data_IF_194635763299
#
_entry.id   IF_194635763299
#
_cell.length_a   1.000
_cell.length_b   1.000
_cell.length_c   1.000
_cell.angle_alpha   90.00
_cell.angle_beta   90.00
_cell.angle_gamma   90.00
#
_symmetry.space_group_name_H-M   'P 1'
#
loop_
_entity.id
_entity.type
_entity.pdbx_description
1 polymer ?
#
# COMPACT_ATOMS: atom_id res chain seq x y z
N UNK A 1 11.34 5.22 -17.42
CA UNK A 1 12.04 4.15 -16.53
C UNK A 1 11.67 4.35 -15.03
N UNK A 2 10.85 2.90 -14.90
CA UNK A 2 10.27 3.57 -13.04
C UNK A 2 11.41 3.74 -12.22
N UNK A 3 11.23 5.17 -11.67
CA UNK A 3 12.11 5.43 -10.63
C UNK A 3 11.90 5.07 -9.22
N UNK A 4 12.54 4.75 -8.57
CA UNK A 4 12.49 4.23 -7.18
C UNK A 4 13.23 4.72 -5.94
N UNK A 5 13.10 4.84 -4.65
CA UNK A 5 13.76 5.80 -3.44
C UNK A 5 13.74 4.39 -2.29
N UNK A 6 15.48 4.16 -2.38
CA UNK A 6 15.79 3.53 -1.02
C UNK A 6 15.72 4.49 0.27
N UNK A 7 15.27 4.15 1.13
CA UNK A 7 15.86 4.95 2.48
C UNK A 7 16.12 3.98 3.00
N UNK A 8 17.44 4.00 3.45
CA UNK A 8 18.36 2.58 4.59
C UNK A 8 19.56 3.33 4.69
N UNK A 9 20.22 3.33 6.00
CA UNK A 9 21.09 4.05 6.57
C UNK A 9 22.41 2.35 6.45
N UNK A 10 22.08 1.16 6.41
CA UNK A 10 23.35 0.42 6.11
C UNK A 10 23.83 0.58 4.47
N UNK A 11 25.11 1.59 4.14
CA UNK A 11 25.20 1.36 2.73
C UNK A 11 25.16 0.16 2.20
N UNK A 12 25.83 -0.59 2.48
CA UNK A 12 26.04 -2.19 1.85
C UNK A 12 24.42 -2.87 1.86
N UNK A 13 23.33 -2.72 2.37
CA UNK A 13 22.10 -3.20 2.03
C UNK A 13 21.59 -2.40 1.24
N UNK A 14 21.49 -1.49 1.06
CA UNK A 14 21.16 0.07 0.44
C UNK A 14 21.73 -0.35 -1.22
N UNK A 15 22.96 -0.80 -1.21
CA UNK A 15 24.03 -0.79 -2.60
C UNK A 15 23.30 -2.40 -2.80
N UNK A 16 23.06 -3.33 -2.00
CA UNK A 16 22.89 -4.87 -2.39
C UNK A 16 21.16 -4.57 -3.29
N UNK A 17 20.30 -4.18 -2.43
CA UNK A 17 18.92 -4.30 -3.10
C UNK A 17 19.02 -2.69 -4.38
N UNK A 18 19.77 -1.93 -4.44
CA UNK A 18 19.91 -0.75 -5.63
C UNK A 18 20.65 -1.83 -7.21
N UNK A 19 21.65 -2.87 -6.77
CA UNK A 19 22.17 -3.12 -7.81
C UNK A 19 21.42 -4.34 -8.41
N UNK A 20 20.16 -5.24 -7.10
CA UNK A 20 19.27 -5.80 -8.14
C UNK A 20 18.13 -5.43 -8.59
N UNK A 21 17.65 -3.94 -8.49
CA UNK A 21 16.36 -3.12 -8.72
C UNK A 21 16.90 -2.89 -9.95
N UNK A 22 18.41 -2.17 -10.04
CA UNK A 22 19.15 -2.02 -11.03
C UNK A 22 19.04 -2.77 -12.30
N UNK A 23 19.68 -4.33 -12.16
CA UNK A 23 19.40 -5.38 -12.68
C UNK A 23 18.40 -5.35 -13.41
N UNK A 24 17.40 -5.44 -12.53
CA UNK A 24 15.92 -5.70 -13.14
C UNK A 24 15.13 -4.37 -14.03
N UNK A 25 15.94 -3.12 -14.52
CA UNK A 25 15.76 -2.48 -15.43
C UNK A 25 14.79 -1.46 -14.59
N UNK A 26 14.66 -0.89 -13.38
CA UNK A 26 14.65 0.06 -12.50
C UNK A 26 15.86 0.99 -12.24
N UNK A 27 15.25 2.92 -12.05
CA UNK A 27 16.03 3.81 -11.62
C UNK A 27 15.92 3.97 -10.04
N UNK A 28 17.22 3.60 -9.56
CA UNK A 28 16.93 3.86 -8.24
C UNK A 28 18.07 4.77 -7.44
N UNK A 29 17.45 5.42 -6.61
CA UNK A 29 18.23 6.66 -6.25
C UNK A 29 18.16 5.89 -4.27
N UNK A 30 19.42 6.20 -3.86
CA UNK A 30 19.76 6.31 -2.36
C UNK A 30 19.87 7.06 -1.43
N UNK A 31 19.05 7.59 -0.52
CA UNK A 31 18.72 7.98 0.61
C UNK A 31 19.61 7.43 1.92
N UNK A 32 20.52 7.99 2.30
CA UNK A 32 20.90 6.73 3.79
C UNK A 32 20.87 7.90 4.97
N UNK A 33 20.23 8.46 5.04
CA UNK A 33 19.30 9.14 5.98
C UNK A 33 18.02 9.80 6.27
N UNK A 34 17.60 9.66 6.96
CA UNK A 34 15.39 9.08 7.20
C UNK A 34 15.56 10.72 6.69
N UNK A 35 15.95 12.29 7.65
CA UNK A 35 15.48 13.28 6.98
C UNK A 35 15.84 13.82 5.58
N UNK A 36 17.05 13.41 4.36
CA UNK A 36 17.00 13.10 3.29
C UNK A 36 15.96 12.49 2.50
N UNK A 37 15.80 11.16 3.05
CA UNK A 37 14.79 10.63 2.66
C UNK A 37 13.53 10.89 2.39
N UNK A 38 13.09 11.51 3.12
CA UNK A 38 11.61 12.35 3.52
C UNK A 38 11.76 13.54 2.39
N UNK A 39 12.53 14.39 2.19
CA UNK A 39 12.68 15.94 1.73
C UNK A 39 12.93 14.95 0.37
N UNK A 40 13.19 14.13 -0.23
CA UNK A 40 13.18 13.84 -1.54
C UNK A 40 11.90 13.18 -2.06
N UNK A 41 11.44 11.84 -1.02
CA UNK A 41 10.24 11.46 -1.10
C UNK A 41 8.75 12.26 -1.24
N UNK A 42 8.74 13.71 -0.68
CA UNK A 42 8.19 14.34 -1.01
C UNK A 42 8.17 15.75 -2.14
N UNK A 43 9.16 16.30 -2.47
CA UNK A 43 10.07 17.23 -3.46
C UNK A 43 10.33 16.45 -4.67
N UNK A 44 10.44 15.09 -4.76
CA UNK A 44 10.84 14.36 -6.38
C UNK A 44 9.23 13.74 -6.22
N UNK A 45 9.60 12.87 -7.86
CA UNK A 45 8.67 11.93 -8.29
C UNK A 45 9.49 10.49 -8.43
N UNK A 46 9.00 9.56 -7.49
CA UNK A 46 9.11 8.40 -7.43
C UNK A 46 8.02 7.52 -8.08
N UNK A 47 8.59 6.06 -8.13
CA UNK A 47 7.24 5.13 -8.47
C UNK A 47 6.66 4.80 -7.10
N UNK A 48 7.99 4.33 -6.43
CA UNK A 48 8.21 3.35 -5.49
C UNK A 48 8.85 3.90 -4.15
N UNK A 49 8.47 3.87 -3.12
CA UNK A 49 10.05 4.10 -2.29
C UNK A 49 9.71 2.46 -1.39
N UNK A 50 10.85 2.18 -1.16
CA UNK A 50 11.72 1.54 0.05
C UNK A 50 12.26 1.53 1.23
N UNK A 51 11.42 1.67 2.33
CA UNK A 51 11.35 2.24 3.86
C UNK A 51 12.14 1.25 4.95
N UNK A 52 12.94 1.89 5.12
CA UNK A 52 14.05 0.73 6.79
C UNK A 52 13.04 1.63 7.89
N UNK A 53 12.68 0.96 8.57
CA UNK A 53 12.05 1.45 9.67
C UNK A 53 13.09 1.76 10.91
N UNK A 54 14.29 1.16 10.88
CA UNK A 54 15.54 1.61 11.74
C UNK A 54 16.32 2.66 11.72
N UNK A 55 15.73 3.82 11.20
CA UNK A 55 16.69 4.77 10.77
C UNK A 55 16.89 5.67 11.66
N UNK A 56 18.63 5.66 11.49
CA UNK A 56 18.48 6.94 12.80
C UNK A 56 18.23 8.16 12.54
N UNK A 57 17.89 9.17 13.35
CA UNK A 57 17.38 10.06 13.66
C UNK A 57 15.89 10.42 13.52
N UNK A 58 15.31 9.87 12.23
CA UNK A 58 13.81 10.11 11.75
C UNK A 58 13.23 8.77 11.94
N UNK A 59 12.15 8.18 12.68
CA UNK A 59 11.87 6.94 12.95
C UNK A 59 11.08 7.03 11.66
N UNK A 60 11.57 5.71 10.63
CA UNK A 60 10.11 5.42 9.66
C UNK A 60 9.68 5.21 9.35
N UNK A 61 8.05 5.01 10.47
CA UNK A 61 6.54 4.99 10.73
C UNK A 61 6.71 6.49 10.45
N UNK A 62 7.30 7.72 11.06
CA UNK A 62 6.92 8.69 10.95
C UNK A 62 6.78 9.58 9.48
N UNK A 63 8.12 9.12 8.83
CA UNK A 63 8.36 9.37 7.20
C UNK A 63 7.47 8.71 6.04
N UNK A 64 6.86 7.47 6.41
CA UNK A 64 5.73 6.79 5.82
C UNK A 64 4.36 7.90 6.20
N UNK A 65 4.19 8.10 7.10
CA UNK A 65 2.58 9.28 7.60
C UNK A 65 3.08 10.13 6.92
N UNK A 66 3.87 11.30 6.76
CA UNK A 66 4.23 12.04 5.91
C UNK A 66 4.37 12.14 4.53
N UNK A 67 4.59 11.28 4.15
CA UNK A 67 4.69 10.84 2.64
C UNK A 67 3.03 10.30 2.10
N UNK A 68 2.69 10.11 3.12
CA UNK A 68 0.78 9.51 3.22
C UNK A 68 0.37 10.28 3.03
N UNK A 69 0.43 11.38 3.74
CA UNK A 69 -0.40 12.75 3.59
C UNK A 69 -0.40 13.80 2.16
N UNK A 70 0.52 13.10 1.51
CA UNK A 70 0.81 14.10 0.26
C UNK A 70 1.08 12.90 -0.92
N UNK A 71 1.38 12.25 -1.13
CA UNK A 71 1.91 11.32 -2.06
C UNK A 71 0.97 9.57 -1.71
N UNK A 72 0.19 9.08 -2.94
CA UNK A 72 0.00 7.82 -2.94
C UNK A 72 0.76 6.39 -3.62
N UNK A 73 2.29 6.54 -3.74
CA UNK A 73 2.89 6.10 -3.89
C UNK A 73 3.24 5.38 -3.88
N UNK A 74 3.53 3.54 -3.97
CA UNK A 74 3.85 2.61 -3.04
C UNK A 74 4.96 2.70 -2.33
N UNK A 75 4.79 2.29 -0.70
CA UNK A 75 5.62 1.91 -0.05
C UNK A 75 6.27 0.90 0.62
N UNK A 76 7.20 0.21 0.20
CA UNK A 76 7.40 -1.34 0.65
C UNK A 76 7.88 -0.55 2.35
N UNK A 77 7.83 -0.93 3.11
CA UNK A 77 8.69 -1.18 4.81
C UNK A 77 9.63 -2.39 4.97
N UNK A 78 10.82 -2.43 4.94
CA UNK A 78 11.43 -3.07 5.69
C UNK A 78 12.09 -2.81 7.09
N UNK A 79 12.53 -3.84 8.02
CA UNK A 79 12.71 -4.21 9.06
C UNK A 79 13.16 -5.35 9.66
N UNK A 80 14.11 -5.16 10.39
CA UNK A 80 14.61 -6.27 11.59
C UNK A 80 13.41 -6.79 12.05
N UNK A 81 12.43 -5.75 13.04
CA UNK A 81 11.67 -5.88 13.95
C UNK A 81 10.57 -7.16 12.86
N UNK A 82 10.49 -8.28 13.99
CA UNK A 82 9.54 -9.34 13.57
C UNK A 82 8.14 -9.34 14.22
N UNK A 83 7.86 -8.50 15.37
CA UNK A 83 6.98 -7.96 15.85
C UNK A 83 5.69 -8.02 15.32
N UNK A 84 4.14 -8.98 14.88
CA UNK A 84 3.49 -8.25 14.46
C UNK A 84 3.02 -7.04 14.63
N UNK A 85 2.98 -6.39 16.00
CA UNK A 85 2.39 -4.76 16.12
C UNK A 85 3.08 -4.21 15.64
N UNK A 86 4.48 -4.17 15.14
CA UNK A 86 5.37 -3.42 14.08
C UNK A 86 4.73 -3.27 12.48
N UNK A 87 4.31 -4.62 12.36
CA UNK A 87 4.06 -4.74 10.91
C UNK A 87 2.05 -3.95 10.86
N UNK A 88 1.56 -4.23 11.57
CA UNK A 88 -0.03 -4.11 12.13
C UNK A 88 0.47 -2.61 12.08
N UNK A 89 1.16 -1.53 13.02
CA UNK A 89 1.55 -0.38 12.75
C UNK A 89 1.91 -0.03 11.79
N UNK A 90 3.08 -0.62 10.24
CA UNK A 90 3.56 0.26 9.35
C UNK A 90 2.30 -0.14 8.45
N UNK A 91 1.40 -0.95 8.43
CA UNK A 91 0.42 -1.32 7.38
C UNK A 91 -0.69 0.01 7.67
N UNK A 92 -1.07 -0.22 9.15
CA UNK A 92 -1.92 1.10 9.43
C UNK A 92 -1.76 2.53 9.28
N UNK A 93 -0.44 2.68 8.77
CA UNK A 93 -0.17 3.97 8.46
C UNK A 93 -0.29 3.98 7.07
N UNK A 94 -0.59 3.24 6.83
CA UNK A 94 -0.61 3.03 4.92
C UNK A 94 0.59 2.47 4.10
N UNK A 95 1.50 1.98 4.65
CA UNK A 95 2.61 0.97 3.85
C UNK A 95 1.70 0.01 3.56
N UNK A 96 2.14 -0.27 1.75
CA UNK A 96 1.35 -1.56 1.08
C UNK A 96 1.77 -2.71 1.17
N UNK A 97 3.09 -3.19 1.72
CA UNK A 97 3.91 -4.23 2.05
C UNK A 97 4.66 -3.71 3.32
N UNK A 98 4.71 -4.98 3.97
CA UNK A 98 6.07 -4.90 5.06
C UNK A 98 7.29 -6.32 4.83
N UNK A 99 8.44 -6.18 4.42
CA UNK A 99 9.05 -7.24 4.73
C UNK A 99 10.48 -7.16 5.88
N UNK A 100 10.35 -8.67 6.36
CA UNK A 100 11.62 -8.91 7.27
C UNK A 100 12.71 -9.20 7.21
N UNK A 101 13.80 -8.29 7.69
CA UNK A 101 15.01 -8.42 7.62
C UNK A 101 15.44 -10.04 8.02
N UNK A 102 16.25 -10.84 7.61
CA UNK A 102 17.02 -11.02 6.21
C UNK A 102 16.03 -11.51 5.63
N UNK A 103 15.79 -10.53 4.46
CA UNK A 103 15.07 -11.21 3.00
C UNK A 103 16.16 -11.36 2.26
N UNK A 104 15.66 -12.08 0.59
CA UNK A 104 16.43 -12.13 -0.72
C UNK A 104 16.28 -11.05 -1.28
N UNK A 105 16.98 -10.67 -1.97
CA UNK A 105 16.66 -9.40 -2.84
C UNK A 105 16.31 -10.00 -3.98
N UNK A 106 16.03 -11.18 -4.42
CA UNK A 106 14.96 -11.54 -5.44
C UNK A 106 13.55 -11.50 -4.71
N UNK A 107 13.25 -11.35 -3.61
CA UNK A 107 11.73 -11.42 -3.40
C UNK A 107 11.52 -10.08 -3.01
N UNK A 108 12.34 -8.88 -2.69
CA UNK A 108 12.59 -7.40 -2.62
C UNK A 108 11.93 -7.06 -4.09
N UNK A 109 12.66 -7.45 -5.35
CA UNK A 109 12.42 -7.18 -6.71
C UNK A 109 10.93 -7.95 -7.23
N UNK A 110 10.82 -9.13 -6.27
CA UNK A 110 9.16 -9.43 -6.92
C UNK A 110 8.21 -8.99 -6.54
N UNK A 111 8.21 -8.33 -5.52
CA UNK A 111 7.35 -7.68 -4.52
C UNK A 111 7.11 -6.62 -5.40
N UNK A 112 8.60 -5.27 -5.15
CA UNK A 112 8.79 -4.24 -6.18
C UNK A 112 7.98 -4.37 -7.36
N UNK A 113 7.89 -5.44 -8.38
CA UNK A 113 7.43 -5.73 -9.36
C UNK A 113 6.21 -5.57 -9.78
N UNK A 114 5.36 -6.64 -8.34
CA UNK A 114 3.90 -7.15 -8.25
C UNK A 114 3.45 -5.49 -8.23
N UNK A 115 4.52 -4.85 -7.05
CA UNK A 115 3.17 -3.85 -6.76
C UNK A 115 2.90 -2.63 -7.71
N UNK A 116 4.61 -2.06 -8.57
CA UNK A 116 4.78 -1.24 -9.94
C UNK A 116 3.66 -1.81 -11.15
N UNK A 117 3.90 -3.18 -10.99
CA UNK A 117 2.39 -3.76 -12.39
C UNK A 117 1.37 -3.40 -12.01
N UNK A 118 1.01 -3.04 -10.74
CA UNK A 118 -0.33 -3.20 -9.83
C UNK A 118 -1.05 -1.79 -10.11
N UNK A 119 0.19 -1.03 -9.86
CA UNK A 119 0.31 0.60 -9.80
C UNK A 119 0.11 1.17 -11.20
N UNK A 120 1.06 0.51 -12.54
CA UNK A 120 0.88 1.18 -13.26
C UNK A 120 -0.48 0.55 -14.62
N UNK A 121 -1.04 -0.60 -13.93
CA UNK A 121 -2.44 -1.37 -14.31
C UNK A 121 -3.73 0.11 -14.16
N UNK A 122 -3.59 0.16 -12.90
CA UNK A 122 -4.38 1.05 -12.28
C UNK A 122 -4.34 2.51 -12.63
N UNK A 123 -3.84 2.83 -13.18
CA UNK A 123 -3.03 4.20 -13.58
C UNK A 123 -2.79 4.60 -15.12
N UNK A 124 -2.17 3.46 -15.33
CA UNK A 124 -1.72 3.44 -16.91
C UNK A 124 -2.75 2.72 -18.07
N UNK A 125 -4.53 3.14 -18.02
CA UNK A 125 -4.75 2.50 -18.66
C UNK A 125 -5.83 3.78 -19.30
N UNK A 126 -5.33 4.84 -20.01
CA UNK A 126 -5.49 5.61 -21.20
C UNK A 126 -6.55 4.75 -22.50
N UNK A 127 -7.66 4.68 -22.15
CA UNK A 127 -9.13 5.17 -22.58
C UNK A 127 -10.23 5.23 -22.15
N UNK A 128 -10.91 6.12 -22.22
CA UNK A 128 -11.77 7.07 -21.17
C UNK A 128 -13.16 6.41 -21.58
N UNK A 129 -13.59 5.39 -20.28
CA UNK A 129 -14.79 5.23 -20.05
C UNK A 129 -14.95 5.21 -18.77
N UNK A 130 -15.22 6.21 -18.20
CA UNK A 130 -14.96 6.40 -16.52
C UNK A 130 -16.15 5.33 -15.84
N UNK A 131 -15.21 4.06 -15.71
CA UNK A 131 -15.52 2.41 -14.83
C UNK A 131 -15.98 3.47 -13.62
N UNK A 132 -16.97 3.84 -13.64
CA UNK A 132 -17.64 4.61 -12.41
C UNK A 132 -18.89 3.21 -11.60
N UNK A 133 -18.37 2.73 -10.15
CA UNK A 133 -19.15 2.65 -9.16
C UNK A 133 -20.22 3.36 -8.59
N UNK A 134 -21.29 3.17 -8.35
CA UNK A 134 -22.28 4.19 -7.33
C UNK A 134 -22.69 3.31 -6.68
N UNK A 135 -22.56 3.16 -5.46
CA UNK A 135 -23.67 2.96 -4.13
C UNK A 135 -23.32 3.09 -3.35
N UNK A 136 -25.03 3.35 -2.53
CA UNK A 136 -25.45 4.08 -1.23
C UNK A 136 -24.47 5.34 -0.86
N UNK A 137 -24.51 6.21 -1.69
CA UNK A 137 -23.35 7.58 -1.78
C UNK A 137 -22.35 7.58 -1.74
N UNK A 138 -21.83 6.01 -1.81
CA UNK A 138 -19.79 6.22 -2.56
C UNK A 138 -20.22 6.27 -3.71
N UNK A 139 -19.44 6.95 -4.66
CA UNK A 139 -18.91 6.88 -6.31
C UNK A 139 -17.26 6.73 -6.10
N UNK A 140 -17.25 5.23 -6.61
CA UNK A 140 -15.68 5.45 -7.23
C UNK A 140 -15.27 5.67 -8.39
N UNK A 141 -14.40 6.42 -9.00
CA UNK A 141 -14.01 6.22 -10.33
C UNK A 141 -12.69 5.50 -10.31
N UNK A 142 -13.25 4.53 -11.25
CA UNK A 142 -11.70 3.41 -11.07
C UNK A 142 -10.42 3.84 -11.82
N UNK A 143 -10.79 4.48 -12.76
CA UNK A 143 -9.95 5.05 -13.75
C UNK A 143 -9.53 6.07 -13.39
N UNK A 144 -9.38 7.22 -12.75
CA UNK A 144 -9.29 8.62 -11.92
C UNK A 144 -8.48 8.14 -10.69
N UNK A 145 -8.79 6.52 -9.83
CA UNK A 145 -8.52 5.99 -8.63
C UNK A 145 -9.33 7.06 -7.24
N UNK A 146 -10.19 7.49 -7.79
CA UNK A 146 -10.95 8.94 -7.15
C UNK A 146 -11.98 8.05 -5.95
N UNK A 147 -12.01 8.34 -4.73
CA UNK A 147 -13.42 8.57 -3.92
C UNK A 147 -14.28 9.40 -3.49
N UNK A 148 -15.46 9.47 -3.95
CA UNK A 148 -16.38 10.52 -2.84
C UNK A 148 -17.06 9.40 -2.21
N UNK A 149 -17.49 10.07 -0.86
CA UNK A 149 -18.58 9.43 -0.06
C UNK A 149 -19.19 10.72 0.54
N UNK A 150 -20.80 10.72 0.12
CA UNK A 150 -21.47 11.30 -0.12
C UNK A 150 -21.69 13.13 -0.52
N UNK A 151 -20.77 12.84 -1.70
CA UNK A 151 -20.40 14.28 -2.24
C UNK A 151 -18.52 14.71 -2.36
N UNK A 152 -18.00 13.87 -0.95
CA UNK A 152 -16.89 14.81 -0.39
C UNK A 152 -15.99 13.83 -1.09
N UNK A 153 -14.91 14.20 -1.24
CA UNK A 153 -13.65 13.31 -1.84
C UNK A 153 -12.94 13.07 -0.81
N UNK A 154 -12.39 11.17 -0.70
CA UNK A 154 -11.68 10.87 0.34
C UNK A 154 -10.29 10.09 -0.18
N UNK A 155 -9.22 10.68 0.47
CA UNK A 155 -8.01 10.22 0.03
C UNK A 155 -7.61 8.63 0.37
N UNK A 156 -7.38 7.61 -0.24
CA UNK A 156 -6.86 6.13 0.11
C UNK A 156 -5.49 5.92 -0.79
N UNK A 157 -5.03 4.84 0.14
CA UNK A 157 -3.73 4.34 -0.43
C UNK A 157 -4.08 3.55 -1.41
N UNK A 158 -3.15 3.10 -2.23
CA UNK A 158 -3.40 1.84 -3.40
C UNK A 158 -4.03 0.68 -2.73
N UNK A 159 -3.76 0.10 -1.97
CA UNK A 159 -4.53 -1.63 -1.31
C UNK A 159 -5.59 -0.93 -0.85
N UNK A 160 -5.73 0.48 0.03
CA UNK A 160 -7.27 0.52 0.83
C UNK A 160 -8.20 0.64 -0.49
N UNK A 161 -7.71 1.82 -1.56
CA UNK A 161 -8.54 1.65 -2.88
C UNK A 161 -9.13 0.47 -3.73
N UNK A 162 -8.54 -0.12 -3.88
CA UNK A 162 -8.03 -1.61 -4.25
C UNK A 162 -8.78 -2.58 -3.85
N UNK A 163 -8.56 -2.65 -2.74
CA UNK A 163 -9.63 -3.20 -1.42
C UNK A 163 -11.28 -2.86 -1.44
N UNK A 164 -11.52 -1.72 -1.39
CA UNK A 164 -12.55 -1.56 -1.48
C UNK A 164 -13.48 -1.25 -3.11
N UNK A 165 -12.86 -1.06 -3.75
CA UNK A 165 -12.71 -1.23 -5.59
C UNK A 165 -13.95 -2.58 -5.41
N UNK A 166 -12.48 -3.89 -5.20
CA UNK A 166 -12.92 -4.74 -5.14
C UNK A 166 -14.21 -5.43 -4.33
N UNK A 167 -14.35 -4.98 -3.19
CA UNK A 167 -15.68 -5.46 -2.83
C UNK A 167 -16.84 -4.55 -3.28
N UNK A 168 -16.75 -3.62 -3.56
CA UNK A 168 -17.68 -2.67 -4.32
C UNK A 168 -18.33 -3.51 -5.70
N UNK A 169 -17.12 -3.78 -6.39
CA UNK A 169 -17.94 -4.28 -7.68
C UNK A 169 -18.17 -6.12 -7.10
N UNK A 170 -18.21 -6.37 -6.17
CA UNK A 170 -19.06 -7.52 -5.49
C UNK A 170 -19.56 -7.51 -4.63
N UNK A 171 -21.26 -7.07 -4.37
CA UNK A 171 -21.89 -6.09 -3.73
C UNK A 171 -22.55 -7.85 -3.22
N UNK A 172 -22.89 -8.32 -2.04
CA UNK A 172 -23.51 -8.61 -1.47
C UNK A 172 -23.00 -10.26 -1.36
N UNK A 173 -21.81 -10.68 -1.31
CA UNK A 173 -21.05 -11.47 -1.50
C UNK A 173 -19.52 -11.64 -0.51
N UNK A 174 -19.62 -12.43 0.08
CA UNK A 174 -18.96 -12.86 1.37
C UNK A 174 -17.43 -13.22 0.62
N UNK A 175 -16.11 -12.52 1.45
CA UNK A 175 -14.94 -13.33 1.25
C UNK A 175 -14.30 -13.34 2.19
N UNK A 176 -13.56 -14.40 2.34
CA UNK A 176 -12.52 -15.19 3.48
C UNK A 176 -11.37 -13.83 3.29
N UNK A 177 -10.65 -13.42 4.71
CA UNK A 177 -9.40 -13.24 4.97
C UNK A 177 -8.64 -13.44 3.89
N UNK A 178 -8.21 -14.56 3.76
CA UNK A 178 -7.56 -15.43 2.75
C UNK A 178 -7.85 -15.03 0.95
N UNK A 179 -9.26 -15.23 0.65
CA UNK A 179 -9.13 -14.32 -0.60
C UNK A 179 -8.97 -13.01 -0.93
N UNK A 180 -9.27 -12.23 0.03
CA UNK A 180 -9.12 -11.14 -0.05
C UNK A 180 -7.44 -10.53 -0.20
N UNK A 181 -6.98 -11.39 0.57
CA UNK A 181 -5.53 -11.15 0.67
C UNK A 181 -4.72 -11.38 -0.85
N UNK A 182 -5.33 -12.96 -1.13
CA UNK A 182 -4.49 -13.46 -2.43
C UNK A 182 -5.09 -12.55 -3.65
N UNK A 183 -6.08 -11.54 -3.54
CA UNK A 183 -6.93 -11.04 -4.33
C UNK A 183 -6.38 -9.65 -4.97
N UNK A 184 -5.97 -8.90 -3.71
CA UNK A 184 -5.67 -7.65 -3.44
C UNK A 184 -3.89 -7.90 -3.01
N UNK A 185 -3.39 -8.57 -3.05
CA UNK A 185 -1.44 -8.86 -2.54
C UNK A 185 -0.87 -9.85 -3.22
N UNK A 186 -1.34 -10.38 -4.10
CA UNK A 186 -0.92 -11.32 -4.87
C UNK A 186 -0.21 -12.78 -4.32
N UNK A 187 -0.53 -14.46 -5.05
CA UNK A 187 -0.78 -15.62 -4.61
C UNK A 187 0.66 -15.89 -3.78
N UNK A 188 1.56 -14.90 -4.24
CA UNK A 188 3.11 -15.04 -4.27
C UNK A 188 3.48 -14.42 -2.62
N UNK A 189 2.95 -13.39 -2.70
CA UNK A 189 3.37 -12.39 -1.55
C UNK A 189 3.12 -13.49 0.20
N UNK A 190 4.28 -13.37 0.84
CA UNK A 190 4.29 -14.34 2.11
C UNK A 190 4.00 -13.08 3.30
N UNK A 191 2.71 -12.22 3.00
CA UNK A 191 2.23 -11.72 4.06
C UNK A 191 1.29 -12.44 4.92
N UNK A 192 1.02 -11.21 6.12
CA UNK A 192 0.10 -12.11 7.14
C UNK A 192 -1.25 -11.49 6.41
N UNK A 193 -2.36 -12.38 6.43
CA UNK A 193 -3.81 -12.33 6.01
C UNK A 193 -4.32 -11.56 7.61
N UNK A 194 -3.59 -10.61 8.48
CA UNK A 194 -3.75 -9.59 8.93
C UNK A 194 -4.14 -8.63 8.69
N UNK A 195 -3.04 -8.46 7.36
CA UNK A 195 -3.23 -6.91 7.01
C UNK A 195 -4.28 -6.92 6.18
N UNK A 196 -5.63 -7.88 5.86
CA UNK A 196 -6.72 -7.54 5.49
C UNK A 196 -7.30 -6.55 6.38
N UNK A 197 -7.55 -7.19 7.47
CA UNK A 197 -7.87 -6.76 8.58
C UNK A 197 -8.06 -5.07 8.79
N UNK A 198 -6.24 -4.51 8.85
CA UNK A 198 -5.63 -3.40 9.19
C UNK A 198 -6.86 -2.74 8.17
N UNK A 199 -6.61 -3.10 6.86
CA UNK A 199 -6.79 -2.05 5.58
C UNK A 199 -8.29 -1.77 5.88
N UNK A 200 -9.30 -3.30 5.99
CA UNK A 200 -10.79 -2.58 6.38
C UNK A 200 -10.87 -1.93 7.29
N UNK A 201 -10.34 -1.79 8.32
CA UNK A 201 -10.81 -0.63 9.54
C UNK A 201 -10.28 0.89 8.97
N UNK A 202 -9.23 0.52 7.85
CA UNK A 202 -9.04 1.72 7.88
C UNK A 202 -9.60 2.44 6.98
N UNK A 203 -10.10 1.69 5.99
CA UNK A 203 -11.40 1.91 5.16
C UNK A 203 -12.42 2.48 5.68
N UNK A 204 -13.14 1.41 6.55
CA UNK A 204 -14.42 2.16 7.72
C UNK A 204 -14.16 3.42 8.21
N UNK A 205 -12.72 3.65 8.98
CA UNK A 205 -12.60 5.47 9.10
C UNK A 205 -12.69 6.33 8.29
N UNK A 206 -12.76 5.60 6.97
CA UNK A 206 -13.13 6.78 6.17
C UNK A 206 -14.67 6.96 5.25
N UNK A 207 -15.10 5.81 5.21
CA UNK A 207 -16.11 5.52 4.26
C UNK A 207 -17.46 5.42 5.63
N UNK A 208 -17.32 4.71 6.43
CA UNK A 208 -18.35 4.71 7.75
C UNK A 208 -18.84 5.91 8.41
N UNK A 209 -20.06 6.33 8.79
CA UNK A 209 -20.67 7.36 9.55
C UNK A 209 -19.93 6.78 11.23
N UNK A 210 -20.05 5.55 11.04
CA UNK A 210 -19.77 4.80 12.94
C UNK A 210 -19.50 3.04 12.39
N UNK A 211 -17.84 3.72 12.62
CA UNK A 211 -16.73 2.17 12.78
C UNK A 211 -17.56 1.20 13.46
N UNK A 212 -18.22 1.37 14.65
CA UNK A 212 -18.86 0.23 15.53
C UNK A 212 -19.93 -0.44 14.63
N UNK A 213 -20.84 0.21 13.99
CA UNK A 213 -22.14 -0.24 12.88
C UNK A 213 -21.68 -0.34 11.47
N UNK A 214 -21.08 -0.69 11.18
CA UNK A 214 -20.66 -0.56 9.52
C UNK A 214 -21.72 -1.10 8.66
N UNK A 215 -22.27 0.02 7.72
CA UNK A 215 -23.09 0.14 6.80
C UNK A 215 -22.71 -0.33 5.31
N UNK A 216 -21.56 -0.79 5.01
CA UNK A 216 -20.68 -0.35 3.77
C UNK A 216 -19.69 -2.11 3.94
N UNK A 217 -19.25 -2.00 4.95
CA UNK A 217 -18.59 -3.07 5.21
C UNK A 217 -18.57 -3.87 6.07
N UNK A 218 -19.37 -4.85 5.86
CA UNK A 218 -20.25 -6.15 7.22
C UNK A 218 -18.95 -6.87 7.32
N UNK A 219 -18.61 -7.33 9.22
CA UNK A 219 -17.96 -8.38 9.23
C UNK A 219 -19.00 -9.79 9.29
N UNK A 220 -18.57 -10.46 8.40
CA UNK A 220 -19.47 -11.93 8.75
C UNK A 220 -18.55 -13.11 9.39
N UNK A 221 -18.94 -12.80 11.09
CA UNK A 221 -18.42 -13.73 11.97
C UNK A 221 -17.60 -15.15 11.69
N UNK A 222 -16.61 -15.16 11.56
CA UNK A 222 -15.72 -16.48 11.67
C UNK A 222 -16.36 -17.04 10.17
N UNK A 223 -16.28 -15.99 9.48
CA UNK A 223 -15.53 -15.85 7.61
C UNK A 223 -15.29 -14.90 7.13
N UNK A 224 -15.96 -14.01 7.12
CA UNK A 224 -14.63 -12.60 6.53
C UNK A 224 -15.61 -11.51 6.04
N UNK A 225 -15.36 -10.65 5.06
CA UNK A 225 -16.25 -9.64 4.76
C UNK A 225 -16.95 -9.51 3.75
N UNK A 226 -17.92 -8.41 3.77
CA UNK A 226 -19.04 -8.36 2.73
C UNK A 226 -19.53 -6.83 2.16
N UNK A 227 -19.64 -6.49 0.86
CA UNK A 227 -19.63 -5.03 1.02
C UNK A 227 -21.42 -4.89 0.45
#
# INVERSE_FOLDING_TARGET
MSKILIIEDEEAIADLEKDYLELSGFDVEIATRGDVGLEKALKEEYDLIILDLMLPEVDGFDICRQVREEKNIPIIMVSAKKDDIDKIRGLGLGADDYMTKPFSPSELVARVKAHMERYNRLVGSNVVKNDIIEIRGIKIDKTARRVWINGEEKTFTTKEFDLLTFLAENPNRVFTKAELFRQIWDMESVGDIATVTVHIKKIREKIEFNTAKPQYIETIWGVGYRF
#
